data_IF_136737126200
#
_entry.id   IF_136737126200
#
_cell.length_a   1.000
_cell.length_b   1.000
_cell.length_c   1.000
_cell.angle_alpha   90.00
_cell.angle_beta   90.00
_cell.angle_gamma   90.00
#
_symmetry.space_group_name_H-M   'P 1'
#
loop_
_entity.id
_entity.type
_entity.pdbx_description
1 polymer ?
#
# COMPACT_ATOMS: atom_id res chain seq x y z
N UNK A 1 -9.98 3.54 -17.05
CA UNK A 1 -9.33 4.30 -16.30
C UNK A 1 -9.48 4.51 -14.91
N UNK A 2 -9.02 4.48 -14.17
CA UNK A 2 -9.66 4.71 -12.54
C UNK A 2 -9.53 5.77 -11.86
N UNK A 3 -10.30 6.80 -12.03
CA UNK A 3 -9.50 8.53 -11.67
C UNK A 3 -9.18 8.86 -10.52
N UNK A 4 -7.83 8.24 -9.86
CA UNK A 4 -7.26 8.24 -8.70
C UNK A 4 -7.24 9.90 -8.30
N UNK A 5 -7.65 10.47 -6.87
CA UNK A 5 -7.42 11.69 -6.96
C UNK A 5 -5.99 11.92 -6.24
N UNK A 6 -5.44 11.32 -6.02
CA UNK A 6 -3.73 11.19 -5.27
C UNK A 6 -3.08 11.57 -6.56
N UNK A 7 -2.29 12.72 -6.06
CA UNK A 7 -1.15 13.06 -7.40
C UNK A 7 0.09 12.29 -7.23
N UNK A 8 0.34 11.63 -5.81
CA UNK A 8 1.26 10.28 -5.81
C UNK A 8 1.09 9.12 -5.85
N UNK A 9 0.93 8.77 -7.15
CA UNK A 9 1.03 7.45 -7.33
C UNK A 9 2.48 6.20 -7.71
N UNK A 10 2.55 5.65 -6.43
CA UNK A 10 3.22 4.33 -6.18
C UNK A 10 3.23 3.21 -7.04
N UNK A 11 3.93 2.34 -7.91
CA UNK A 11 3.83 1.54 -8.31
C UNK A 11 4.54 0.32 -7.24
N UNK A 12 4.04 -0.84 -7.23
CA UNK A 12 4.66 -1.98 -5.86
C UNK A 12 3.73 -2.76 -5.99
N UNK A 13 4.49 -4.11 -5.17
CA UNK A 13 4.03 -5.35 -4.79
C UNK A 13 3.46 -5.40 -3.44
N UNK A 14 2.41 -5.77 -3.58
CA UNK A 14 1.79 -6.26 -2.15
C UNK A 14 2.70 -7.39 -1.67
N UNK A 15 3.79 -7.00 -0.03
CA UNK A 15 4.20 -7.70 0.38
C UNK A 15 3.64 -8.55 1.75
N UNK A 16 2.57 -7.78 2.17
CA UNK A 16 2.29 -8.00 3.60
C UNK A 16 0.89 -7.42 3.41
N UNK A 17 0.00 -8.56 4.09
CA UNK A 17 -1.20 -7.81 4.29
C UNK A 17 -1.56 -8.37 6.13
N UNK A 18 -2.04 -6.99 7.24
CA UNK A 18 -2.14 -8.18 8.47
C UNK A 18 -3.72 -7.29 8.66
N UNK A 19 -4.65 -7.94 8.35
CA UNK A 19 -6.13 -8.13 8.49
C UNK A 19 -5.98 -7.57 10.26
N UNK A 20 -6.49 -6.26 10.72
CA UNK A 20 -7.35 -6.29 11.94
C UNK A 20 -8.50 -5.66 11.57
N UNK A 21 -8.79 -6.10 13.19
CA UNK A 21 -10.20 -5.87 12.97
C UNK A 21 -11.14 -4.30 12.71
N UNK A 22 -10.42 -3.08 12.71
CA UNK A 22 -10.85 -2.19 11.99
C UNK A 22 -10.15 -1.63 11.76
N UNK A 23 -8.90 -1.61 11.57
CA UNK A 23 -7.98 -1.24 10.36
C UNK A 23 -7.26 -2.58 9.99
N UNK A 24 -6.96 -2.53 8.17
CA UNK A 24 -5.57 -3.48 7.54
C UNK A 24 -4.10 -2.66 7.49
N UNK A 25 -3.39 -2.87 7.88
CA UNK A 25 -2.10 -2.91 7.46
C UNK A 25 -1.28 -3.40 6.62
N UNK A 26 -1.19 -2.83 5.33
CA UNK A 26 -0.36 -3.24 4.24
C UNK A 26 1.12 -2.74 3.77
N UNK A 27 1.69 -3.70 3.57
CA UNK A 27 3.19 -3.71 3.13
C UNK A 27 3.32 -3.80 1.78
N UNK A 28 3.81 -2.35 1.08
CA UNK A 28 3.90 -2.70 -0.38
C UNK A 28 5.85 -2.71 -0.60
N UNK A 29 6.22 -3.91 -1.31
CA UNK A 29 7.21 -3.30 -1.69
C UNK A 29 7.74 -2.35 -3.11
N UNK A 30 8.49 -1.55 -3.21
CA UNK A 30 9.08 -0.59 -4.42
C UNK A 30 9.95 -1.61 -5.19
N UNK A 31 10.59 -0.64 -6.40
CA UNK A 31 11.64 -1.03 -6.70
C UNK A 31 12.61 -0.80 -5.92
N UNK A 32 14.15 -1.37 -6.06
CA UNK A 32 14.79 -1.18 -5.37
C UNK A 32 14.69 -1.74 -3.63
N UNK A 33 13.81 -2.38 -3.30
CA UNK A 33 13.86 -3.31 -1.83
C UNK A 33 13.25 -2.15 -0.99
N UNK A 34 13.05 -0.97 -1.29
CA UNK A 34 12.21 -0.06 -0.48
C UNK A 34 10.70 -0.42 -0.03
N UNK A 35 10.05 -0.50 1.33
CA UNK A 35 9.09 -0.45 1.64
C UNK A 35 8.11 0.17 2.23
N UNK A 36 7.11 0.60 2.09
CA UNK A 36 5.80 1.52 2.41
C UNK A 36 5.08 0.66 3.04
N UNK A 37 4.91 1.54 4.09
CA UNK A 37 3.55 0.87 5.04
C UNK A 37 2.26 1.75 5.12
N UNK A 38 1.35 0.98 5.36
CA UNK A 38 0.19 1.99 5.16
C UNK A 38 -0.95 1.31 5.84
N UNK A 39 -2.17 1.93 6.70
CA UNK A 39 -3.10 1.67 7.32
C UNK A 39 -4.04 2.13 6.78
N UNK A 40 -5.55 1.19 5.96
CA UNK A 40 -6.30 1.56 5.68
C UNK A 40 -7.67 0.83 6.66
N UNK A 41 -8.58 1.98 6.93
CA UNK A 41 -9.74 1.72 7.57
C UNK A 41 -10.74 1.45 6.45
#
# INVERSE_FOLDING_TARGET
>A
MSKISARNVLKGKIKKIVIGAVNSEITVELPNGIEVVSIIT
#
